data_IF_473784647041
#
_entry.id   IF_473784647041
#
_cell.length_a   1.000
_cell.length_b   1.000
_cell.length_c   1.000
_cell.angle_alpha   90.00
_cell.angle_beta   90.00
_cell.angle_gamma   90.00
#
_symmetry.space_group_name_H-M   'P 1'
#
loop_
_entity.id
_entity.type
_entity.pdbx_description
1 polymer ?
#
# COMPACT_ATOMS: atom_id res chain seq x y z
N UNK A 1 24.41 25.08 -9.99
CA UNK A 1 23.96 24.12 -12.05
C UNK A 1 22.89 23.25 -11.22
N UNK A 2 21.71 22.95 -11.97
CA UNK A 2 20.47 22.02 -11.16
C UNK A 2 20.74 21.38 -12.65
N UNK A 3 21.28 19.93 -12.75
CA UNK A 3 20.56 18.82 -13.77
C UNK A 3 19.04 19.04 -13.28
N UNK A 4 18.60 19.54 -14.70
CA UNK A 4 16.89 18.82 -14.75
C UNK A 4 17.36 17.25 -15.45
N UNK A 5 16.80 16.39 -14.38
CA UNK A 5 16.82 14.74 -14.69
C UNK A 5 15.63 15.06 -15.16
N UNK A 6 15.57 14.63 -16.56
CA UNK A 6 13.75 14.47 -16.99
C UNK A 6 13.68 13.40 -16.89
N UNK A 7 13.37 13.16 -15.91
CA UNK A 7 13.27 11.82 -15.01
C UNK A 7 11.34 12.09 -15.13
N UNK A 8 10.53 10.81 -15.76
CA UNK A 8 9.59 10.83 -15.49
C UNK A 8 9.25 10.53 -14.02
N UNK A 9 7.98 10.93 -13.23
CA UNK A 9 7.99 10.86 -12.19
C UNK A 9 7.28 9.52 -11.70
N UNK A 10 8.04 9.05 -10.80
CA UNK A 10 7.65 7.05 -10.94
C UNK A 10 6.66 7.30 -9.83
N UNK A 11 5.15 6.54 -10.35
CA UNK A 11 4.30 6.34 -9.14
C UNK A 11 4.73 5.19 -8.60
N UNK A 12 4.49 5.24 -7.09
CA UNK A 12 4.73 4.17 -6.06
C UNK A 12 3.67 3.94 -5.41
N UNK A 13 3.02 3.27 -5.72
CA UNK A 13 1.80 2.25 -4.70
C UNK A 13 1.88 1.33 -3.96
N UNK A 14 1.61 1.58 -2.75
CA UNK A 14 1.50 0.77 -1.17
C UNK A 14 0.20 0.14 -0.99
N UNK A 15 0.60 -1.35 -1.66
CA UNK A 15 -0.78 -2.26 -1.01
C UNK A 15 -0.33 -2.60 0.10
N UNK A 16 -1.76 -2.51 1.27
CA UNK A 16 -2.04 -3.14 2.69
C UNK A 16 -2.13 -3.89 2.47
N UNK A 17 -2.53 -5.57 2.54
CA UNK A 17 -3.03 -6.39 3.34
C UNK A 17 -3.52 -7.00 4.79
N UNK A 18 -3.07 -5.41 5.68
CA UNK A 18 -3.75 -5.82 6.87
C UNK A 18 -5.20 -6.13 7.11
N UNK A 19 -5.15 -6.63 8.15
CA UNK A 19 -6.49 -7.13 8.83
C UNK A 19 -7.28 -5.62 9.41
N UNK A 20 -8.45 -5.22 8.87
CA UNK A 20 -9.36 -3.87 9.78
C UNK A 20 -9.27 -4.11 11.39
N UNK A 21 -9.32 -5.57 11.59
CA UNK A 21 -9.69 -5.03 13.23
C UNK A 21 -9.94 -6.94 13.68
N UNK A 22 -8.79 -7.60 14.27
CA UNK A 22 -9.13 -8.97 14.85
C UNK A 22 -7.69 -8.74 16.18
N UNK A 23 -7.78 -8.10 16.87
CA UNK A 23 -6.72 -7.55 17.89
C UNK A 23 -4.93 -8.09 17.92
N UNK A 24 -4.83 -7.77 16.34
CA UNK A 24 -3.30 -8.00 16.14
C UNK A 24 -2.51 -6.73 16.26
N UNK A 25 -1.60 -6.33 16.87
CA UNK A 25 -1.18 -4.41 16.54
C UNK A 25 -0.48 -4.11 15.51
N UNK A 26 -0.70 -5.02 14.15
CA UNK A 26 -0.45 -4.88 13.14
C UNK A 26 -1.88 -4.27 11.90
N UNK A 27 -2.77 -4.21 12.95
CA UNK A 27 -4.36 -4.14 12.45
C UNK A 27 -4.43 -2.44 12.09
N UNK A 28 -5.05 -2.44 10.95
CA UNK A 28 -5.51 -1.12 9.87
C UNK A 28 -5.81 0.00 11.10
N UNK A 29 -6.82 -0.53 12.20
CA UNK A 29 -7.52 0.45 12.83
C UNK A 29 -6.27 1.36 13.68
N UNK A 30 -5.15 0.99 13.82
CA UNK A 30 -3.70 1.46 14.88
C UNK A 30 -2.91 1.99 13.68
N UNK A 31 -2.59 1.07 12.91
CA UNK A 31 -1.67 1.47 11.76
C UNK A 31 -2.26 2.19 10.68
N UNK A 32 -3.56 2.45 9.73
CA UNK A 32 -4.01 2.51 8.42
C UNK A 32 -3.28 4.85 8.86
N UNK A 33 -3.52 5.44 9.80
CA UNK A 33 -3.30 6.77 10.09
C UNK A 33 -2.04 6.83 9.69
N UNK A 34 -0.71 6.27 10.30
CA UNK A 34 0.56 6.32 10.16
C UNK A 34 1.06 5.84 8.44
N UNK A 35 0.60 5.26 7.78
CA UNK A 35 0.49 5.32 6.81
C UNK A 35 0.24 6.45 6.40
N UNK A 36 -0.97 7.20 6.00
CA UNK A 36 -1.47 7.91 5.59
C UNK A 36 -0.44 9.19 5.49
N UNK A 37 -0.38 9.59 6.79
CA UNK A 37 1.08 10.17 7.56
C UNK A 37 2.23 10.29 6.94
N UNK A 38 2.73 8.61 6.49
CA UNK A 38 4.45 8.58 5.92
C UNK A 38 3.93 8.72 4.65
N UNK A 39 2.80 8.83 3.84
CA UNK A 39 2.93 8.68 2.15
C UNK A 39 2.42 10.29 2.67
N UNK A 40 2.15 10.99 2.92
CA UNK A 40 2.13 12.79 2.99
C UNK A 40 3.57 13.55 2.72
N UNK A 41 4.28 12.66 4.38
CA UNK A 41 6.02 12.97 4.44
C UNK A 41 6.99 13.00 3.13
N UNK A 42 6.37 11.61 2.38
CA UNK A 42 7.26 10.89 1.61
C UNK A 42 6.99 11.63 0.15
N UNK A 43 5.81 12.10 -0.07
CA UNK A 43 5.50 12.83 -1.50
C UNK A 43 5.86 14.47 -1.00
N UNK A 44 6.30 15.14 0.08
CA UNK A 44 6.39 16.22 0.35
C UNK A 44 8.24 16.39 0.34
N UNK A 45 8.59 15.28 0.44
CA UNK A 45 10.23 15.22 0.31
C UNK A 45 10.58 14.31 -1.27
N UNK A 46 10.02 14.16 -1.82
CA UNK A 46 10.45 13.23 -2.94
C UNK A 46 9.23 13.52 -3.94
N UNK A 47 8.37 14.66 -4.37
CA UNK A 47 7.70 14.60 -5.11
C UNK A 47 8.07 15.13 -6.64
N UNK A 48 9.68 15.40 -6.58
CA UNK A 48 10.34 15.63 -7.66
C UNK A 48 10.69 14.57 -8.90
N UNK A 49 10.84 13.17 -7.70
CA UNK A 49 11.12 12.23 -8.52
C UNK A 49 9.88 11.01 -8.30
N UNK A 50 8.93 11.08 -7.04
CA UNK A 50 8.35 10.25 -7.03
C UNK A 50 6.72 10.39 -6.38
N UNK A 51 5.78 9.55 -6.78
CA UNK A 51 4.52 10.12 -6.56
C UNK A 51 3.98 8.74 -5.56
N UNK A 52 3.87 8.52 -3.99
CA UNK A 52 3.19 7.85 -3.66
C UNK A 52 1.75 7.92 -2.95
N UNK A 53 1.09 6.87 -3.43
CA UNK A 53 -0.24 5.96 -2.67
C UNK A 53 0.25 5.44 -1.84
N UNK A 54 -0.99 4.96 -1.27
CA UNK A 54 -1.58 3.80 -0.15
C UNK A 54 -3.05 3.50 -0.01
N UNK A 55 -2.95 1.80 -0.99
CA UNK A 55 -4.01 0.89 -1.07
C UNK A 55 -4.00 -0.04 0.33
N UNK A 56 -5.72 0.34 1.15
CA UNK A 56 -6.32 -0.24 2.31
C UNK A 56 -6.78 -1.39 1.62
N UNK A 57 -6.32 -2.73 1.20
CA UNK A 57 -6.99 -4.11 1.28
C UNK A 57 -7.57 -4.84 2.46
N UNK A 58 -8.61 -4.27 2.86
CA UNK A 58 -8.82 -5.20 3.65
C UNK A 58 -10.86 -5.51 3.64
N UNK A 59 -10.80 -6.44 4.44
CA UNK A 59 -12.59 -6.74 4.88
C UNK A 59 -12.84 -6.73 6.02
N UNK A 60 -13.99 -6.04 6.14
CA UNK A 60 -14.66 -5.33 7.84
C UNK A 60 -15.02 -6.43 7.91
N UNK A 61 -15.51 -7.98 7.46
CA UNK A 61 -16.26 -9.28 7.72
C UNK A 61 -14.93 -10.13 8.13
N UNK A 62 -14.02 -10.11 7.64
CA UNK A 62 -12.91 -11.15 8.46
C UNK A 62 -12.43 -10.38 9.94
N UNK A 63 -11.93 -12.22 10.54
CA UNK A 63 -12.16 -12.46 12.18
C UNK A 63 -11.12 -13.09 12.09
N UNK A 64 -10.42 -13.61 11.53
CA UNK A 64 -8.79 -14.44 11.75
C UNK A 64 -7.79 -13.78 10.49
N UNK A 65 -6.62 -14.44 10.79
CA UNK A 65 -5.74 -14.71 10.43
C UNK A 65 -5.78 -15.30 8.69
N UNK A 66 -6.75 -16.78 9.20
CA UNK A 66 -6.86 -17.76 7.74
C UNK A 66 -7.50 -16.48 6.79
N UNK A 67 -8.94 -15.90 7.12
CA UNK A 67 -9.76 -15.15 6.05
C UNK A 67 -9.10 -14.31 5.55
N UNK A 68 -8.14 -13.40 6.46
CA UNK A 68 -7.06 -12.16 5.83
C UNK A 68 -5.88 -12.86 4.71
N UNK A 69 -5.59 -14.18 4.96
CA UNK A 69 -4.50 -14.81 4.36
C UNK A 69 -5.23 -15.45 2.86
N UNK A 70 -6.11 -16.35 2.66
CA UNK A 70 -7.00 -16.25 1.82
C UNK A 70 -7.33 -15.22 1.34
N UNK A 71 -8.07 -14.25 1.80
CA UNK A 71 -9.24 -13.67 0.63
C UNK A 71 -7.90 -12.16 0.27
N UNK A 72 -7.10 -12.05 0.89
CA UNK A 72 -5.30 -11.14 0.07
C UNK A 72 -4.65 -11.82 -0.80
N UNK A 73 -4.51 -12.90 -0.92
CA UNK A 73 -4.27 -13.83 -2.22
C UNK A 73 -5.04 -13.16 -3.92
N UNK A 74 -6.48 -13.60 -3.23
CA UNK A 74 -6.98 -13.20 -4.39
C UNK A 74 -6.96 -12.07 -4.70
N UNK A 75 -7.45 -11.01 -3.47
CA UNK A 75 -8.04 -9.88 -3.82
C UNK A 75 -6.63 -8.61 -4.49
N UNK A 76 -5.13 -8.83 -3.96
CA UNK A 76 -3.91 -8.65 -4.28
C UNK A 76 -3.78 -9.04 -6.31
N UNK A 77 -4.31 -10.61 -6.22
CA UNK A 77 -4.01 -11.08 -7.80
C UNK A 77 -5.07 -10.18 -8.28
N UNK A 78 -6.21 -10.37 -7.83
CA UNK A 78 -7.16 -10.14 -8.84
C UNK A 78 -6.72 -7.79 -9.32
N UNK A 79 -6.05 -7.13 -7.81
CA UNK A 79 -5.95 -6.11 -8.29
C UNK A 79 -4.79 -5.68 -9.02
N UNK A 80 -3.73 -6.15 -9.42
CA UNK A 80 -3.12 -6.55 -10.24
C UNK A 80 -3.51 -7.06 -11.49
N UNK A 81 -3.81 -8.16 -11.52
CA UNK A 81 -4.73 -8.38 -13.00
C UNK A 81 -5.65 -7.12 -13.30
N UNK A 82 -5.84 -6.21 -12.94
CA UNK A 82 -7.45 -5.46 -12.99
C UNK A 82 -6.52 -4.21 -13.16
N UNK A 83 -5.36 -3.27 -12.35
CA UNK A 83 -5.16 -2.27 -12.22
C UNK A 83 -3.87 -1.74 -12.23
N UNK A 84 -2.88 -3.35 -12.46
CA UNK A 84 -1.49 -3.17 -13.07
C UNK A 84 -1.28 -2.07 -14.15
N UNK A 85 -0.51 -1.14 -13.99
CA UNK A 85 0.13 0.53 -14.76
C UNK A 85 1.57 0.17 -14.94
N UNK A 86 2.08 0.01 -16.44
CA UNK A 86 3.54 0.16 -16.72
C UNK A 86 4.08 1.03 -16.00
N UNK A 87 3.53 2.30 -15.52
CA UNK A 87 4.08 3.46 -15.07
C UNK A 87 4.49 3.26 -13.50
N UNK A 88 3.51 2.26 -12.97
CA UNK A 88 3.36 2.34 -11.55
C UNK A 88 4.38 1.18 -10.68
N UNK A 89 5.35 1.44 -10.14
CA UNK A 89 5.81 0.04 -9.48
C UNK A 89 4.93 -0.14 -7.84
N UNK A 90 4.54 -1.33 -7.58
CA UNK A 90 3.71 -1.84 -6.18
C UNK A 90 4.33 -2.02 -5.23
N UNK A 91 4.48 -1.78 -4.05
CA UNK A 91 4.81 -2.41 -2.92
C UNK A 91 3.75 -2.87 -2.15
N UNK A 92 3.89 -4.42 -1.49
CA UNK A 92 2.86 -4.94 -1.04
C UNK A 92 3.63 -4.72 1.09
N UNK A 93 2.51 -4.27 1.71
CA UNK A 93 2.92 -4.75 3.07
C UNK A 93 2.25 -5.55 3.88
N UNK A 94 2.30 -6.82 3.99
CA UNK A 94 1.93 -8.11 4.86
C UNK A 94 2.53 -7.66 5.97
N UNK A 95 1.55 -8.47 7.30
CA UNK A 95 2.26 -9.20 8.41
C UNK A 95 2.71 -10.78 7.89
N UNK A 96 3.73 -11.04 8.20
CA UNK A 96 4.33 -12.58 8.40
C UNK A 96 4.06 -12.85 10.09
N UNK A 97 3.48 -14.15 9.93
CA UNK A 97 3.07 -14.88 11.20
C UNK A 97 4.67 -15.18 11.94
#
# INVERSE_FOLDING_TARGET
MAELYCGVIVNVEIISILPLDFGVASALIWTAPAFEVAVEAANKRYATFLNFSVVLMYNASDRTCEDVSGDAVRNVSEYYYTKTNSDTVYATVSSIK
#
